data_IF_724813489553
#
_entry.id   IF_724813489553
#
_cell.length_a   1.000
_cell.length_b   1.000
_cell.length_c   1.000
_cell.angle_alpha   90.00
_cell.angle_beta   90.00
_cell.angle_gamma   90.00
#
_symmetry.space_group_name_H-M   'P 1'
#
loop_
_entity.id
_entity.type
_entity.pdbx_description
1 polymer ?
#
# COMPACT_ATOMS: atom_id res chain seq x y z
N UNK A 1 -4.79 11.38 19.74
CA UNK A 1 -5.29 11.15 19.53
C UNK A 1 -4.80 10.27 18.99
N UNK A 2 -4.62 9.99 18.83
CA UNK A 2 -3.40 10.05 18.47
C UNK A 2 -4.02 8.82 17.19
N UNK A 3 -3.10 7.77 17.67
CA UNK A 3 -3.42 6.24 17.13
C UNK A 3 -4.48 5.69 16.57
N UNK A 4 -5.47 6.35 17.14
CA UNK A 4 -6.63 6.07 16.21
C UNK A 4 -6.54 5.78 15.03
N UNK A 5 -7.24 4.47 14.59
CA UNK A 5 -6.98 3.95 13.27
C UNK A 5 -5.97 3.83 12.42
N UNK A 6 -5.19 3.66 13.02
CA UNK A 6 -3.37 3.39 12.80
C UNK A 6 -3.57 1.72 12.05
N UNK A 7 -2.75 1.58 11.06
CA UNK A 7 -2.52 0.04 10.68
C UNK A 7 -1.36 0.01 10.74
N UNK A 8 -1.60 -1.70 11.22
CA UNK A 8 -0.91 -2.39 11.77
C UNK A 8 -0.25 -3.23 10.81
N UNK A 9 1.15 -3.49 10.65
CA UNK A 9 2.02 -4.63 9.72
C UNK A 9 1.14 -5.79 9.68
N UNK A 10 1.21 -6.36 8.68
CA UNK A 10 0.59 -7.67 7.97
C UNK A 10 1.87 -8.52 8.24
N UNK A 11 1.66 -9.77 9.01
CA UNK A 11 2.86 -10.57 9.58
C UNK A 11 2.42 -12.21 9.53
N UNK A 12 1.63 -11.97 8.66
CA UNK A 12 0.82 -13.15 8.59
C UNK A 12 0.80 -13.77 7.28
N UNK A 13 1.13 -15.21 6.89
CA UNK A 13 1.36 -15.79 5.23
C UNK A 13 -0.11 -15.63 5.36
N UNK A 14 -1.27 -16.19 5.66
CA UNK A 14 -2.58 -16.86 5.33
C UNK A 14 -2.97 -15.10 4.89
N UNK A 15 -2.91 -14.00 5.79
CA UNK A 15 -3.44 -12.69 5.58
C UNK A 15 -3.17 -12.68 4.09
N UNK A 16 -1.87 -12.67 3.53
CA UNK A 16 -1.41 -12.78 2.31
C UNK A 16 -2.37 -12.76 1.39
N UNK A 17 -2.28 -14.41 1.37
CA UNK A 17 -3.02 -15.03 0.73
C UNK A 17 -4.85 -14.36 0.46
N UNK A 18 -5.20 -14.60 1.32
CA UNK A 18 -6.74 -14.13 1.68
C UNK A 18 -7.00 -12.84 0.68
N UNK A 19 -5.89 -11.67 0.69
CA UNK A 19 -6.03 -10.37 0.10
C UNK A 19 -5.43 -10.90 -0.92
N UNK A 20 -4.64 -11.63 -1.88
CA UNK A 20 -4.33 -11.91 -3.10
C UNK A 20 -5.69 -12.35 -3.69
N UNK A 21 -6.24 -13.29 -2.94
CA UNK A 21 -7.45 -14.51 -3.55
C UNK A 21 -8.48 -13.54 -3.59
N UNK A 22 -9.12 -12.92 -2.46
CA UNK A 22 -10.05 -12.18 -2.18
C UNK A 22 -10.34 -10.73 -2.34
N UNK A 23 -9.24 -9.90 -2.35
CA UNK A 23 -9.41 -8.59 -2.34
C UNK A 23 -9.45 -7.85 -3.59
N UNK A 24 -9.90 -6.91 -3.90
CA UNK A 24 -9.50 -5.95 -4.87
C UNK A 24 -8.17 -5.49 -5.26
N UNK A 25 -8.04 -5.32 -6.90
CA UNK A 25 -6.31 -4.84 -7.40
C UNK A 25 -6.70 -4.31 -7.94
N UNK A 26 -5.55 -3.13 -7.99
CA UNK A 26 -5.47 -2.19 -8.95
C UNK A 26 -3.96 -1.64 -9.34
N UNK A 27 -3.65 -1.93 -10.39
CA UNK A 27 -2.19 -1.08 -10.64
C UNK A 27 -2.09 0.15 -11.42
N UNK A 28 -1.28 0.80 -10.23
CA UNK A 28 -1.15 1.85 -10.64
C UNK A 28 0.18 2.38 -10.94
N UNK A 29 1.17 3.34 -11.50
CA UNK A 29 2.49 3.85 -11.77
C UNK A 29 3.15 3.20 -10.60
N UNK A 30 2.75 3.53 -9.64
CA UNK A 30 3.77 3.27 -8.06
C UNK A 30 3.77 1.85 -8.06
N UNK A 31 2.93 1.30 -8.24
CA UNK A 31 2.75 0.03 -7.10
C UNK A 31 1.33 -0.96 -7.49
N UNK A 32 1.13 -1.85 -7.36
CA UNK A 32 0.20 -2.37 -7.41
C UNK A 32 -0.46 -2.72 -5.96
N UNK A 33 -1.91 -2.03 -5.62
CA UNK A 33 -2.37 -2.03 -4.56
C UNK A 33 -3.71 -3.08 -5.05
N UNK A 34 -3.27 -4.07 -3.63
CA UNK A 34 -4.65 -4.50 -2.98
C UNK A 34 -5.24 -4.15 -1.90
N UNK A 35 -6.64 -3.95 -2.21
CA UNK A 35 -7.61 -4.01 -0.94
C UNK A 35 -8.72 -4.98 -0.67
N UNK A 36 -8.70 -5.66 0.80
CA UNK A 36 -9.54 -6.27 1.41
C UNK A 36 -10.60 -5.90 2.27
N UNK A 37 -11.25 -5.38 2.25
CA UNK A 37 -12.40 -4.76 2.82
C UNK A 37 -12.11 -5.60 4.70
N UNK A 38 -12.36 -4.74 5.71
CA UNK A 38 -12.00 -5.55 6.82
C UNK A 38 -12.45 -4.68 8.22
N UNK A 39 -12.48 -5.33 9.10
CA UNK A 39 -12.93 -4.29 10.52
C UNK A 39 -11.53 -4.19 10.99
N UNK A 40 -10.23 -4.75 10.63
CA UNK A 40 -8.97 -5.10 10.92
C UNK A 40 -8.54 -3.74 10.08
N UNK A 41 -7.08 -3.13 10.43
CA UNK A 41 -6.83 -2.21 9.43
C UNK A 41 -5.16 -2.77 9.75
N UNK A 42 -4.86 -2.86 8.49
CA UNK A 42 -3.81 -3.24 7.80
C UNK A 42 -2.93 -3.04 7.18
N UNK A 43 -1.71 -2.94 7.08
CA UNK A 43 -0.54 -2.61 5.75
C UNK A 43 0.68 -3.28 5.52
N UNK A 44 0.82 -3.54 4.40
CA UNK A 44 2.37 -3.78 4.20
C UNK A 44 2.62 -3.25 2.86
N UNK A 45 3.77 -2.82 2.58
CA UNK A 45 4.87 -2.67 1.86
C UNK A 45 5.92 -4.09 1.13
N UNK A 46 5.94 -3.89 -0.14
CA UNK A 46 6.55 -5.34 -0.49
C UNK A 46 7.03 -4.79 -1.73
N UNK A 47 8.35 -5.14 -1.75
CA UNK A 47 9.49 -4.68 -3.13
C UNK A 47 10.43 -6.03 -3.13
N UNK A 48 10.52 -6.62 -4.22
CA UNK A 48 10.92 -7.63 -4.90
C UNK A 48 12.33 -7.35 -5.13
N UNK A 49 13.27 -8.32 -5.78
CA UNK A 49 14.39 -8.15 -6.25
C UNK A 49 14.76 -7.22 -7.33
N UNK A 50 13.71 -7.53 -8.28
CA UNK A 50 13.22 -6.78 -9.12
C UNK A 50 13.61 -5.24 -8.93
N UNK A 51 12.95 -4.42 -8.42
CA UNK A 51 13.40 -3.12 -7.84
C UNK A 51 14.66 -2.58 -7.31
N UNK A 52 15.28 -3.58 -7.43
CA UNK A 52 17.16 -3.02 -6.82
C UNK A 52 17.62 -4.20 -5.95
N UNK A 53 18.19 -3.50 -5.31
CA UNK A 53 19.12 -4.04 -3.97
C UNK A 53 18.90 -3.92 -2.59
N UNK A 54 19.09 -4.27 -1.44
CA UNK A 54 18.63 -4.22 -0.59
C UNK A 54 18.06 -2.55 0.12
N UNK A 55 19.02 -1.89 -0.24
CA UNK A 55 18.94 -0.42 -0.24
C UNK A 55 17.89 0.44 -0.62
N UNK A 56 17.18 0.00 -2.13
CA UNK A 56 16.69 0.59 -3.13
C UNK A 56 15.55 -0.14 -2.42
N UNK A 57 15.15 -1.00 -2.21
CA UNK A 57 13.92 -1.44 -2.15
C UNK A 57 13.66 -0.95 -0.38
N UNK A 58 14.47 -1.34 0.55
CA UNK A 58 13.64 -0.46 1.84
C UNK A 58 13.75 0.70 1.57
N UNK A 59 13.77 1.79 0.66
CA UNK A 59 13.64 2.88 0.48
C UNK A 59 12.41 3.46 -0.27
N UNK A 60 11.90 2.01 -1.36
CA UNK A 60 10.68 1.83 -1.66
C UNK A 60 9.83 1.57 -0.82
N UNK A 61 9.90 0.83 -0.06
CA UNK A 61 8.57 0.08 1.14
C UNK A 61 8.77 1.35 2.14
N UNK A 62 9.75 2.06 2.46
CA UNK A 62 9.87 3.25 3.30
C UNK A 62 8.87 4.44 2.69
N UNK A 63 9.31 4.92 1.16
CA UNK A 63 8.32 5.60 0.91
C UNK A 63 6.83 5.53 0.83
N UNK A 64 6.68 4.47 0.24
CA UNK A 64 4.96 3.63 0.20
C UNK A 64 4.02 3.98 1.63
N UNK A 65 5.38 3.63 2.58
CA UNK A 65 4.44 3.80 3.71
C UNK A 65 3.94 5.08 4.48
N UNK A 66 4.92 5.68 3.85
CA UNK A 66 4.45 7.39 4.16
C UNK A 66 3.12 7.84 3.52
N UNK A 67 3.64 7.52 1.90
CA UNK A 67 2.40 7.72 1.20
C UNK A 67 0.96 7.22 1.95
N UNK A 68 1.03 5.93 2.14
CA UNK A 68 -0.09 5.49 2.83
C UNK A 68 -0.71 5.97 4.20
N UNK A 69 0.33 6.30 5.46
CA UNK A 69 0.24 6.54 6.49
C UNK A 69 -0.76 7.67 6.21
N UNK A 70 0.36 9.15 5.18
CA UNK A 70 -0.46 10.31 5.23
C UNK A 70 -1.83 10.37 4.56
N UNK A 71 -2.21 9.39 4.22
CA UNK A 71 -4.08 9.41 3.76
C UNK A 71 -4.81 8.34 4.50
N UNK A 72 -4.39 7.92 5.54
CA UNK A 72 -5.09 6.85 6.12
C UNK A 72 -6.58 6.99 6.63
N UNK A 73 -6.59 8.48 6.91
CA UNK A 73 -7.93 9.17 7.17
C UNK A 73 -8.62 9.26 6.39
N UNK A 74 -8.31 9.18 5.33
CA UNK A 74 -9.41 9.56 3.96
C UNK A 74 -9.34 7.74 3.36
N UNK A 75 -9.34 6.63 3.65
CA UNK A 75 -9.14 5.52 3.45
C UNK A 75 -10.55 4.79 4.49
N UNK A 76 -10.91 3.88 3.76
CA UNK A 76 -11.91 2.77 4.68
C UNK A 76 -10.75 1.38 5.79
N UNK A 77 -11.69 1.01 6.27
CA UNK A 77 -10.63 -0.24 7.46
C UNK A 77 -10.81 -0.85 6.48
N UNK A 78 -9.28 -1.83 6.40
CA UNK A 78 -9.37 -2.96 5.78
C UNK A 78 -7.88 -3.14 5.87
N UNK A 79 -7.34 -4.44 4.76
CA UNK A 79 -5.90 -4.87 4.68
C UNK A 79 -5.78 -4.46 3.26
N UNK A 80 -4.43 -3.81 3.54
CA UNK A 80 -3.57 -3.17 2.22
C UNK A 80 -2.12 -3.65 1.75
N UNK A 81 -2.01 -4.24 0.88
CA UNK A 81 -1.12 -4.52 0.30
C UNK A 81 -0.56 -3.69 -0.94
N UNK A 82 0.52 -3.21 -0.84
CA UNK A 82 1.20 -2.57 -2.12
C UNK A 82 2.81 -3.00 -2.43
N UNK A 83 2.55 -3.08 -3.46
CA UNK A 83 3.58 -3.98 -4.11
C UNK A 83 4.37 -3.28 -5.04
N UNK A 84 5.62 -2.13 -4.36
CA UNK A 84 6.28 -1.60 -5.76
C UNK A 84 6.47 -2.13 -6.81
N UNK A 85 6.34 -0.85 -7.87
CA UNK A 85 6.54 -1.32 -9.06
C UNK A 85 8.08 -0.47 -9.54
N UNK A 86 9.30 -0.86 -10.33
CA UNK A 86 10.18 -0.37 -10.82
C UNK A 86 9.93 1.42 -11.19
N UNK A 87 8.87 1.76 -11.53
CA UNK A 87 8.64 3.22 -11.55
C UNK A 87 8.62 4.13 -11.07
N UNK A 88 8.14 3.55 -9.70
CA UNK A 88 8.29 4.75 -8.89
C UNK A 88 9.73 5.00 -8.06
N UNK A 89 10.65 4.12 -8.65
CA UNK A 89 12.11 4.88 -8.07
C UNK A 89 12.34 6.13 -8.79
N UNK A 90 11.77 6.44 -9.59
CA UNK A 90 11.64 7.58 -10.55
C UNK A 90 10.63 8.67 -10.27
N UNK A 91 9.91 8.28 -9.49
CA UNK A 91 8.81 9.02 -9.13
C UNK A 91 8.96 10.42 -7.91
N UNK A 92 8.38 11.41 -7.96
CA UNK A 92 8.61 12.37 -6.89
C UNK A 92 7.91 11.57 -5.42
N UNK A 93 7.74 12.16 -4.98
CA UNK A 93 7.46 11.84 -3.76
C UNK A 93 5.61 12.15 -3.84
N UNK A 94 5.40 13.37 -4.28
CA UNK A 94 4.05 14.39 -4.60
C UNK A 94 3.08 13.25 -5.38
N UNK A 95 3.89 13.26 -6.21
CA UNK A 95 2.89 12.35 -8.07
C UNK A 95 3.35 10.83 -7.33
N UNK A 96 3.63 10.25 -5.98
CA UNK A 96 3.60 8.80 -5.51
C UNK A 96 2.29 9.08 -4.37
N UNK A 97 2.09 9.84 -3.59
CA UNK A 97 1.15 10.02 -2.83
C UNK A 97 -0.04 10.38 -3.82
N UNK A 98 -0.28 10.99 -5.22
CA UNK A 98 -1.08 11.49 -5.86
C UNK A 98 -1.59 9.96 -6.49
N UNK A 99 -0.33 9.16 -6.88
CA UNK A 99 -0.99 7.74 -7.83
C UNK A 99 -1.28 7.25 -6.81
N UNK A 100 -1.25 6.69 -5.58
CA UNK A 100 -1.95 6.25 -4.46
C UNK A 100 -3.24 6.79 -3.94
N UNK A 101 -3.82 7.78 -3.87
CA UNK A 101 -4.90 8.08 -3.74
C UNK A 101 -5.59 7.93 -5.16
N UNK A 102 -5.40 8.33 -6.09
CA UNK A 102 -6.08 8.01 -7.19
C UNK A 102 -6.56 6.46 -7.46
N UNK A 103 -5.29 5.36 -6.76
CA UNK A 103 -5.59 4.02 -6.85
C UNK A 103 -7.06 3.78 -5.47
N UNK A 104 -6.84 4.16 -4.60
CA UNK A 104 -7.41 4.03 -3.95
C UNK A 104 -8.81 4.14 -3.58
N UNK A 105 -9.15 5.47 -5.01
CA UNK A 105 -10.52 5.74 -4.93
C UNK A 105 -10.93 4.66 -6.36
N UNK A 106 -10.18 4.50 -6.71
CA UNK A 106 -10.60 3.40 -8.33
C UNK A 106 -10.70 1.75 -7.53
N UNK A 107 -9.89 1.37 -6.65
CA UNK A 107 -10.06 0.32 -5.88
C UNK A 107 -11.37 0.33 -4.33
N UNK A 108 -12.13 1.54 -4.55
CA UNK A 108 -13.34 1.91 -3.93
C UNK A 108 -12.94 2.01 -2.42
N UNK A 109 -11.21 1.94 -1.58
CA UNK A 109 -11.23 1.87 -0.49
C UNK A 109 -11.36 3.63 0.15
N UNK A 110 -11.31 4.84 -0.74
CA UNK A 110 -11.62 5.62 -0.31
C UNK A 110 -12.74 6.83 -0.02
N UNK A 111 -12.61 6.63 1.25
CA UNK A 111 -14.06 7.53 1.74
C UNK A 111 -14.19 8.34 1.21
#
# INVERSE_FOLDING_TARGET
MGCVGEFAAVSDSRVFSDVYKNGAKWHCECAVVYFLASEQRKFSAVASKKIGNSVTRNRAKRRLRTAFYNQQNSIDSGIFILIAKKQMIDMSFSELERNLKWAFKKIGAAK
#
